data_IF_375866597616
#
_entry.id   IF_375866597616
#
_cell.length_a   1.000
_cell.length_b   1.000
_cell.length_c   1.000
_cell.angle_alpha   90.00
_cell.angle_beta   90.00
_cell.angle_gamma   90.00
#
_symmetry.space_group_name_H-M   'P 1'
#
loop_
_entity.id
_entity.type
_entity.pdbx_description
1 polymer ?
#
# COMPACT_ATOMS: atom_id res chain seq x y z
N UNK A 1 -23.74 -9.35 11.19
CA UNK A 1 -23.84 -8.61 10.05
C UNK A 1 -23.01 -7.88 9.97
N UNK A 2 -21.92 -7.52 9.67
CA UNK A 2 -21.06 -6.39 9.60
C UNK A 2 -20.84 -5.49 8.22
N UNK A 3 -20.82 -4.96 8.01
CA UNK A 3 -20.73 -3.78 6.64
C UNK A 3 -19.51 -3.80 6.29
N UNK A 4 -19.28 -4.73 4.73
CA UNK A 4 -17.77 -4.76 4.87
C UNK A 4 -17.41 -4.08 4.00
N UNK A 5 -16.17 -3.05 4.36
CA UNK A 5 -15.33 -1.60 3.63
C UNK A 5 -15.46 -2.06 2.14
N UNK A 6 -15.94 -0.83 1.80
CA UNK A 6 -16.02 -1.07 -0.25
C UNK A 6 -14.26 -0.80 -0.88
N UNK A 7 -13.52 -0.32 0.41
CA UNK A 7 -12.40 0.94 0.26
C UNK A 7 -11.34 0.98 1.36
N UNK A 8 -10.11 0.55 1.04
CA UNK A 8 -9.46 1.01 2.42
C UNK A 8 -8.41 1.49 1.09
N UNK A 9 -8.59 3.45 1.70
CA UNK A 9 -7.28 4.35 1.30
C UNK A 9 -6.05 4.75 2.21
N UNK A 10 -5.33 4.53 1.62
CA UNK A 10 -3.76 4.90 2.29
C UNK A 10 -4.06 6.61 2.86
N UNK A 11 -3.26 6.92 3.76
CA UNK A 11 -3.77 8.32 4.14
C UNK A 11 -2.82 9.28 3.52
N UNK A 12 -3.21 10.51 2.69
CA UNK A 12 -2.40 11.43 2.16
C UNK A 12 -1.16 11.51 2.50
N UNK A 13 0.06 12.01 1.89
CA UNK A 13 1.07 12.15 2.23
C UNK A 13 1.74 13.44 2.78
N UNK A 14 0.88 13.61 3.60
CA UNK A 14 1.58 14.58 4.82
C UNK A 14 2.61 14.53 5.75
N UNK A 15 3.48 15.02 6.25
CA UNK A 15 4.37 14.68 6.80
C UNK A 15 4.42 14.39 8.06
N UNK A 16 2.93 15.74 8.67
CA UNK A 16 2.16 16.02 9.86
C UNK A 16 1.36 14.45 10.08
N UNK A 17 1.26 13.23 9.53
CA UNK A 17 0.19 12.33 9.69
C UNK A 17 1.26 11.22 9.13
N UNK A 18 2.09 10.80 9.02
CA UNK A 18 3.26 10.04 9.20
C UNK A 18 3.13 8.59 10.17
N UNK A 19 2.53 9.38 11.41
CA UNK A 19 2.13 8.08 12.17
C UNK A 19 1.06 7.37 11.91
N UNK A 20 -0.07 8.14 11.28
CA UNK A 20 -1.44 7.44 10.70
C UNK A 20 -1.08 6.75 9.46
N UNK A 21 0.11 6.25 8.94
CA UNK A 21 0.88 6.25 7.18
C UNK A 21 0.95 4.46 7.72
N UNK A 22 0.76 3.92 6.36
CA UNK A 22 1.11 2.66 6.43
C UNK A 22 1.64 2.03 4.55
N UNK A 23 2.48 1.59 5.28
CA UNK A 23 3.67 0.80 3.94
C UNK A 23 2.59 0.44 3.38
N UNK A 24 2.92 0.92 1.49
CA UNK A 24 1.84 -0.02 0.38
C UNK A 24 2.04 -1.26 0.72
N UNK A 25 3.40 -1.61 1.11
CA UNK A 25 3.23 -3.14 1.57
C UNK A 25 2.52 -3.55 2.33
N UNK A 26 2.22 -3.05 3.70
CA UNK A 26 1.76 -3.53 4.71
C UNK A 26 0.41 -4.18 4.35
N UNK A 27 -0.21 -2.66 3.41
CA UNK A 27 -1.69 -2.75 2.61
C UNK A 27 -1.39 -4.08 2.17
N UNK A 28 -0.52 -4.40 1.04
CA UNK A 28 -1.03 -5.53 0.23
C UNK A 28 -0.90 -7.13 1.10
N UNK A 29 0.14 -7.01 1.69
CA UNK A 29 0.02 -7.99 3.36
C UNK A 29 -1.17 -8.27 3.82
N UNK A 30 -1.78 -7.21 4.15
CA UNK A 30 -3.24 -7.65 4.90
C UNK A 30 -3.99 -7.87 3.83
N UNK A 31 -3.91 -7.80 3.21
CA UNK A 31 -5.21 -8.00 1.91
C UNK A 31 -4.61 -9.36 1.67
N UNK A 32 -3.33 -10.04 1.28
CA UNK A 32 -3.49 -11.35 0.93
C UNK A 32 -3.81 -12.24 2.67
N UNK A 33 -3.73 -11.87 3.41
CA UNK A 33 -3.49 -12.63 4.36
C UNK A 33 -5.01 -12.21 4.98
N UNK A 34 -5.39 -11.43 5.20
CA UNK A 34 -7.17 -11.41 5.52
C UNK A 34 -8.09 -11.04 4.62
N UNK A 35 -7.74 -11.80 3.15
CA UNK A 35 -8.66 -11.55 2.33
C UNK A 35 -9.73 -12.86 2.06
N UNK A 36 -9.36 -14.07 3.48
CA UNK A 36 -10.33 -14.87 3.55
C UNK A 36 -11.16 -15.46 5.08
N UNK A 37 -12.03 -14.80 4.95
CA UNK A 37 -12.90 -14.55 6.14
C UNK A 37 -12.71 -16.32 6.60
N UNK A 38 -13.95 -16.45 6.21
CA UNK A 38 -14.55 -18.36 6.02
C UNK A 38 -14.09 -18.70 5.02
N UNK A 39 -14.21 -20.26 4.98
CA UNK A 39 -14.37 -20.95 3.88
C UNK A 39 -15.62 -20.52 2.41
N UNK A 40 -14.98 -20.63 1.42
CA UNK A 40 -15.64 -19.58 0.46
C UNK A 40 -16.74 -18.00 0.73
N UNK A 41 -15.69 -17.65 1.77
CA UNK A 41 -16.18 -16.21 1.58
C UNK A 41 -14.64 -15.26 1.77
N UNK A 42 -14.86 -14.40 0.47
CA UNK A 42 -13.85 -13.28 0.29
C UNK A 42 -13.76 -12.05 0.26
N UNK A 43 -13.40 -11.51 0.99
CA UNK A 43 -13.22 -10.13 1.49
C UNK A 43 -13.18 -9.29 -0.04
N UNK A 44 -14.31 -8.38 -0.20
CA UNK A 44 -14.05 -7.70 -1.68
C UNK A 44 -13.48 -6.17 -1.73
N UNK A 45 -13.46 -5.69 -0.69
CA UNK A 45 -12.63 -4.84 -0.08
C UNK A 45 -11.06 -4.25 -1.23
N UNK A 46 -11.35 -3.46 -1.70
CA UNK A 46 -10.55 -2.40 -2.75
C UNK A 46 -9.24 -1.91 -2.14
N UNK A 47 -8.11 -2.16 -1.72
CA UNK A 47 -7.12 -1.27 -1.36
C UNK A 47 -6.38 -0.45 -2.97
N UNK A 48 -6.60 0.99 -2.24
CA UNK A 48 -6.87 1.92 -3.33
C UNK A 48 -6.07 3.05 -3.31
N UNK A 49 -5.12 3.44 -3.89
CA UNK A 49 -4.03 4.60 -3.60
C UNK A 49 -4.79 5.97 -4.53
N UNK A 50 -4.51 7.02 -3.82
CA UNK A 50 -4.58 8.50 -4.52
C UNK A 50 -3.55 8.92 -5.08
N UNK A 51 -3.31 8.97 -6.23
CA UNK A 51 -2.43 9.49 -6.79
C UNK A 51 -2.31 10.51 -7.90
N UNK A 52 -2.14 11.70 -6.92
CA UNK A 52 -2.01 13.43 -7.56
C UNK A 52 -1.86 13.32 -9.06
N UNK A 53 -2.77 14.09 -9.70
CA UNK A 53 -3.38 13.93 -11.31
C UNK A 53 -3.38 12.76 -11.85
N UNK A 54 -3.44 11.73 -11.63
CA UNK A 54 -3.64 10.33 -12.01
C UNK A 54 -4.77 9.82 -11.41
N UNK A 55 -5.48 10.24 -10.56
CA UNK A 55 -6.78 9.93 -10.09
C UNK A 55 -6.62 8.15 -8.81
N UNK A 56 -7.39 7.79 -8.82
CA UNK A 56 -7.55 6.26 -8.26
C UNK A 56 -6.77 5.04 -9.03
N UNK A 57 -6.02 4.72 -7.95
CA UNK A 57 -4.82 2.96 -8.76
C UNK A 57 -5.27 2.18 -7.75
N UNK A 58 -5.16 1.38 -8.06
CA UNK A 58 -5.92 -0.12 -7.63
C UNK A 58 -4.54 -1.07 -7.06
N UNK A 59 -4.54 -0.87 -5.85
CA UNK A 59 -2.97 -1.77 -5.27
C UNK A 59 -2.60 -3.06 -6.14
N UNK A 60 -3.89 -3.64 -5.89
CA UNK A 60 -3.97 -4.94 -6.53
C UNK A 60 -3.13 -5.49 -8.13
N UNK A 61 -3.05 -4.29 -8.79
CA UNK A 61 -3.10 -4.51 -9.75
C UNK A 61 -1.46 -4.13 -10.15
N UNK A 62 -0.54 -5.07 -10.60
CA UNK A 62 0.79 -4.94 -10.09
C UNK A 62 1.10 -3.93 -11.61
N UNK A 63 0.28 -4.10 -12.56
CA UNK A 63 0.64 -3.38 -13.76
C UNK A 63 0.42 -2.11 -13.45
N UNK A 64 -0.74 -1.91 -12.90
CA UNK A 64 -0.62 -0.14 -12.72
C UNK A 64 0.36 0.51 -11.40
N UNK A 65 1.63 -0.40 -10.68
CA UNK A 65 2.49 0.11 -10.77
C UNK A 65 3.23 -0.59 -9.85
N UNK A 66 4.88 -0.16 -9.78
CA UNK A 66 6.16 -1.06 -9.55
C UNK A 66 6.65 -0.39 -8.42
N UNK A 67 7.51 -1.35 -7.79
CA UNK A 67 9.06 -0.59 -6.68
C UNK A 67 10.40 -0.41 -8.06
N UNK A 68 10.84 0.69 -8.00
CA UNK A 68 11.73 1.56 -9.06
C UNK A 68 12.94 1.58 -8.19
N UNK A 69 12.96 1.65 -6.65
CA UNK A 69 14.43 2.02 -6.08
C UNK A 69 13.46 1.75 -4.45
N UNK A 70 14.68 1.17 -3.96
CA UNK A 70 14.92 1.35 -2.50
C UNK A 70 16.07 2.57 -2.13
N UNK A 71 15.74 3.56 -1.15
CA UNK A 71 16.35 4.09 -0.87
C UNK A 71 17.24 4.23 0.22
N UNK A 72 18.41 4.99 0.82
CA UNK A 72 19.20 4.54 1.66
C UNK A 72 18.80 4.28 3.03
N UNK A 73 17.75 5.09 3.15
CA UNK A 73 16.94 4.97 4.67
C UNK A 73 16.07 3.86 4.63
N UNK A 74 15.87 2.74 3.85
CA UNK A 74 14.71 1.97 3.47
C UNK A 74 13.73 2.16 3.06
N UNK A 75 13.53 3.60 2.38
CA UNK A 75 12.25 4.10 1.88
C UNK A 75 12.28 3.44 0.27
N UNK A 76 10.72 3.13 -0.13
CA UNK A 76 10.57 2.54 -1.41
C UNK A 76 9.91 3.59 -1.98
N UNK A 77 10.60 3.51 -3.50
CA UNK A 77 10.32 4.08 -4.89
C UNK A 77 8.48 3.55 -5.88
N UNK A 78 7.79 4.10 -5.43
CA UNK A 78 6.43 3.15 -6.30
C UNK A 78 6.50 3.94 -7.40
N UNK A 79 6.69 3.56 -8.64
CA UNK A 79 5.98 3.91 -9.80
C UNK A 79 4.71 4.07 -9.99
N UNK A 80 3.77 4.86 -10.38
CA UNK A 80 2.13 4.47 -10.63
C UNK A 80 2.49 4.73 -12.19
N UNK A 81 1.23 4.09 -12.91
CA UNK A 81 1.09 4.04 -14.21
C UNK A 81 0.04 4.68 -14.58
N UNK A 82 -0.59 5.94 -15.24
CA UNK A 82 -1.48 6.11 -15.59
C UNK A 82 -2.52 5.08 -17.01
N UNK A 83 -3.68 5.10 -16.25
CA UNK A 83 -4.61 4.13 -17.30
C UNK A 83 -4.50 4.71 -19.14
N UNK A 84 -4.10 5.74 -19.14
CA UNK A 84 -4.20 6.38 -20.13
C UNK A 84 -3.19 6.56 -20.62
N UNK A 85 -2.05 5.70 -19.99
CA UNK A 85 -0.63 5.67 -20.88
C UNK A 85 -0.77 5.52 -22.25
N UNK A 86 -1.80 4.30 -22.03
CA UNK A 86 -1.71 3.71 -23.99
C UNK A 86 -2.66 4.06 -24.59
N UNK A 87 -2.95 5.72 -24.58
CA UNK A 87 -3.16 6.02 -25.48
C UNK A 87 -3.03 7.95 -25.76
N UNK A 88 -2.31 8.01 -24.85
CA UNK A 88 -1.56 9.38 -24.86
C UNK A 88 -0.23 9.21 -23.69
N UNK A 89 0.83 10.03 -23.88
CA UNK A 89 2.14 10.42 -22.92
C UNK A 89 1.69 11.52 -21.84
N UNK A 90 1.53 10.35 -20.77
CA UNK A 90 1.49 10.90 -19.20
C UNK A 90 2.42 10.43 -18.78
N UNK A 91 3.03 11.40 -18.35
CA UNK A 91 4.04 10.71 -17.17
C UNK A 91 3.59 10.30 -16.08
N UNK A 92 4.49 9.31 -15.55
CA UNK A 92 3.90 8.25 -14.43
C UNK A 92 4.27 9.14 -13.43
N UNK A 93 3.89 8.57 -12.30
CA UNK A 93 3.91 9.29 -11.02
C UNK A 93 5.07 8.55 -10.23
N UNK A 94 5.70 9.26 -9.42
CA UNK A 94 6.34 8.63 -8.46
C UNK A 94 6.40 9.16 -7.16
N UNK A 95 6.14 8.03 -6.22
CA UNK A 95 5.17 8.29 -4.77
C UNK A 95 6.63 7.03 -4.03
N UNK A 96 6.97 8.49 -2.87
CA UNK A 96 7.86 7.37 -1.51
C UNK A 96 7.50 7.79 -0.70
N UNK A 97 7.27 6.21 -0.54
CA UNK A 97 6.56 5.39 0.78
C UNK A 97 7.38 5.59 2.20
N UNK A 98 6.71 5.35 2.86
CA UNK A 98 6.88 5.34 4.34
C UNK A 98 7.95 4.21 4.51
N UNK A 99 8.81 3.78 5.09
CA UNK A 99 9.91 3.14 5.74
C UNK A 99 9.49 2.31 6.18
N UNK A 100 9.26 1.13 5.55
CA UNK A 100 9.20 -0.81 6.13
C UNK A 100 9.66 -1.06 7.35
N UNK A 101 10.71 -0.41 7.69
CA UNK A 101 11.79 -0.30 9.13
C UNK A 101 11.29 0.62 10.45
N UNK A 102 10.64 1.60 9.97
CA UNK A 102 9.88 2.80 10.99
C UNK A 102 8.30 2.43 11.15
N UNK A 103 8.32 1.36 10.10
CA UNK A 103 6.48 1.36 10.53
C UNK A 103 6.91 0.19 12.08
N UNK A 104 7.77 -1.11 11.04
CA UNK A 104 8.16 -2.16 12.47
C UNK A 104 8.05 -1.67 14.16
N UNK A 105 9.07 -0.23 13.73
CA UNK A 105 9.22 -0.43 14.88
C UNK A 105 8.57 0.81 15.94
N UNK A 106 7.53 1.06 15.14
CA UNK A 106 6.32 1.73 15.87
C UNK A 106 5.44 0.73 16.25
N UNK A 107 4.91 -0.06 15.43
CA UNK A 107 4.19 -1.31 15.77
C UNK A 107 4.91 -1.94 17.46
N UNK A 108 6.10 -2.14 17.10
CA UNK A 108 6.75 -2.52 18.39
C UNK A 108 6.44 -1.64 19.53
N UNK A 109 6.67 -0.88 19.89
CA UNK A 109 6.30 0.57 20.49
C UNK A 109 5.07 0.55 20.78
N UNK A 110 3.88 0.36 19.92
CA UNK A 110 2.80 -0.30 20.18
C UNK A 110 2.01 -1.17 20.84
N UNK A 111 3.56 -2.10 21.18
CA UNK A 111 3.34 -3.27 21.88
C UNK A 111 2.76 -4.55 20.88
N UNK A 112 2.83 -4.61 19.56
CA UNK A 112 2.20 -5.35 18.39
C UNK A 112 3.47 -6.24 18.02
N UNK A 113 3.45 -7.58 18.09
CA UNK A 113 4.74 -8.74 17.42
C UNK A 113 4.57 -8.70 16.04
N UNK A 114 5.94 -8.01 16.23
CA UNK A 114 6.58 -7.51 14.80
C UNK A 114 6.85 -8.84 14.15
N UNK A 115 6.98 -10.32 14.42
CA UNK A 115 7.15 -11.47 13.66
C UNK A 115 6.03 -11.76 12.96
N UNK A 116 4.83 -11.37 13.23
CA UNK A 116 3.49 -11.54 12.71
C UNK A 116 3.38 -10.97 11.23
N UNK A 117 4.22 -10.02 11.39
CA UNK A 117 4.92 -8.83 9.81
C UNK A 117 5.47 -9.51 9.21
N UNK A 118 6.57 -10.32 9.65
CA UNK A 118 7.92 -10.31 9.08
C UNK A 118 8.18 -10.53 7.15
N UNK A 119 6.80 -11.21 6.70
CA UNK A 119 6.42 -11.61 5.36
C UNK A 119 6.39 -10.01 5.01
N UNK A 120 5.99 -8.74 5.21
CA UNK A 120 5.50 -7.79 4.79
C UNK A 120 7.09 -6.93 3.92
N UNK A 121 8.26 -7.63 3.62
CA UNK A 121 9.35 -7.40 3.16
C UNK A 121 9.01 -7.80 1.19
N UNK A 122 8.00 -8.63 1.33
CA UNK A 122 8.15 -9.90 0.45
C UNK A 122 6.81 -9.23 -1.06
N UNK A 123 6.36 -8.18 -0.42
CA UNK A 123 4.94 -7.30 -1.00
C UNK A 123 5.32 -6.21 -1.91
N UNK A 124 4.98 -5.74 -2.95
CA UNK A 124 5.56 -4.60 -3.92
C UNK A 124 4.75 -4.81 -4.93
#
# INVERSE_FOLDING_TARGET
SGIDPYYTFNTKGKDETIDYRVPIARIEQERKEEARFLPGLVRTDEAVFNVPRLGKSHLRAWQDHEVIMVLQDGKRIYRFYPWESKYALVEPYNYTDVAIYDYLKRLNDDNEDVEEYSSIWYYF
#
